data_IF_047270400223
#
_entry.id   IF_047270400223
#
_cell.length_a   1.000
_cell.length_b   1.000
_cell.length_c   1.000
_cell.angle_alpha   90.00
_cell.angle_beta   90.00
_cell.angle_gamma   90.00
#
_symmetry.space_group_name_H-M   'P 1'
#
loop_
_entity.id
_entity.type
_entity.pdbx_description
1 polymer ?
#
# COMPACT_ATOMS: atom_id res chain seq x y z
N UNK A 1 -21.42 -52.86 -12.84
CA UNK A 1 -20.12 -52.15 -12.02
C UNK A 1 -20.35 -51.30 -11.08
N UNK A 2 -19.60 -50.97 -9.83
CA UNK A 2 -19.92 -50.64 -8.76
C UNK A 2 -18.54 -49.83 -7.91
N UNK A 3 -18.35 -48.57 -7.93
CA UNK A 3 -17.00 -48.43 -7.48
C UNK A 3 -16.66 -49.11 -5.80
N UNK A 4 -14.71 -48.98 -5.86
CA UNK A 4 -14.85 -49.06 -4.18
C UNK A 4 -15.69 -48.54 -3.10
N UNK A 5 -16.12 -47.89 -2.93
CA UNK A 5 -17.30 -47.49 -2.03
C UNK A 5 -18.75 -48.13 -2.08
N UNK A 6 -19.18 -49.01 -3.21
CA UNK A 6 -20.28 -49.55 -3.51
C UNK A 6 -21.54 -48.94 -3.98
N UNK A 7 -20.87 -47.60 -4.75
CA UNK A 7 -22.10 -46.89 -5.82
C UNK A 7 -21.73 -47.00 -7.24
N UNK A 8 -22.85 -46.91 -7.85
CA UNK A 8 -22.98 -47.22 -9.14
C UNK A 8 -22.13 -46.28 -10.15
N UNK A 9 -21.41 -47.17 -10.93
CA UNK A 9 -20.50 -45.72 -11.26
C UNK A 9 -21.24 -45.33 -12.63
N UNK A 10 -21.24 -43.85 -12.71
CA UNK A 10 -22.30 -43.40 -13.61
C UNK A 10 -21.26 -42.05 -14.48
N UNK A 11 -21.95 -41.33 -15.64
CA UNK A 11 -21.02 -40.40 -16.59
C UNK A 11 -20.30 -41.13 -17.44
N UNK A 12 -18.95 -40.33 -17.99
CA UNK A 12 -17.90 -41.13 -18.93
C UNK A 12 -17.51 -42.27 -18.45
N UNK A 13 -17.22 -42.25 -17.21
CA UNK A 13 -16.79 -43.43 -16.86
C UNK A 13 -17.41 -44.79 -17.16
N UNK A 14 -18.77 -44.89 -16.82
CA UNK A 14 -19.78 -45.78 -17.05
C UNK A 14 -19.44 -45.55 -18.58
N UNK A 15 -19.49 -45.00 -19.13
CA UNK A 15 -19.64 -45.15 -20.61
C UNK A 15 -18.76 -46.19 -21.34
N UNK A 16 -17.43 -45.94 -20.68
CA UNK A 16 -15.84 -46.70 -20.87
C UNK A 16 -15.69 -48.21 -20.33
N UNK A 17 -16.57 -48.37 -18.86
CA UNK A 17 -16.44 -49.83 -18.61
C UNK A 17 -18.25 -50.45 -19.51
N UNK A 18 -18.81 -50.03 -19.97
CA UNK A 18 -20.18 -50.58 -20.79
C UNK A 18 -19.83 -50.85 -21.74
N UNK A 19 -18.85 -50.47 -22.57
CA UNK A 19 -18.31 -51.02 -23.98
C UNK A 19 -19.12 -49.73 -24.80
N UNK A 20 -19.96 -48.88 -24.25
CA UNK A 20 -20.46 -47.32 -25.20
C UNK A 20 -19.31 -46.50 -25.81
N UNK A 21 -18.44 -46.29 -25.35
CA UNK A 21 -16.99 -45.82 -25.56
C UNK A 21 -16.14 -46.25 -25.18
N UNK A 22 -15.57 -45.93 -26.78
CA UNK A 22 -14.35 -46.65 -26.94
C UNK A 22 -12.81 -46.22 -25.94
N UNK A 23 -13.16 -44.38 -26.56
CA UNK A 23 -11.99 -43.60 -25.44
C UNK A 23 -12.84 -42.21 -25.49
N UNK A 24 -12.40 -42.07 -24.13
CA UNK A 24 -13.06 -40.43 -23.38
C UNK A 24 -12.13 -39.67 -23.58
N UNK A 25 -12.28 -38.16 -23.92
CA UNK A 25 -11.25 -37.32 -24.10
C UNK A 25 -12.27 -35.89 -23.17
N UNK A 26 -11.62 -35.54 -21.99
CA UNK A 26 -12.23 -34.17 -21.53
C UNK A 26 -11.16 -33.54 -20.22
N UNK A 27 -11.72 -33.22 -19.45
CA UNK A 27 -11.73 -32.48 -18.16
C UNK A 27 -11.62 -33.78 -17.10
N UNK A 28 -10.96 -34.55 -17.41
CA UNK A 28 -10.88 -35.99 -16.25
C UNK A 28 -9.46 -36.10 -15.21
N UNK A 29 -9.86 -35.79 -14.06
CA UNK A 29 -8.42 -36.16 -13.59
C UNK A 29 -8.39 -37.36 -12.84
N UNK A 30 -7.33 -37.98 -12.76
CA UNK A 30 -6.80 -39.10 -12.48
C UNK A 30 -6.95 -39.54 -11.35
N UNK A 31 -7.36 -40.49 -10.41
CA UNK A 31 -7.44 -40.70 -9.28
C UNK A 31 -7.44 -41.99 -8.85
N UNK A 32 -6.73 -42.50 -8.26
CA UNK A 32 -6.44 -44.20 -7.44
C UNK A 32 -7.89 -45.19 -7.60
N UNK A 33 -8.88 -44.57 -7.44
CA UNK A 33 -9.92 -45.27 -7.49
C UNK A 33 -10.60 -44.79 -9.03
N UNK A 34 -11.03 -44.22 -9.94
CA UNK A 34 -10.57 -44.60 -11.02
C UNK A 34 -9.73 -45.45 -12.16
N UNK A 35 -8.57 -45.58 -11.96
CA UNK A 35 -7.42 -46.27 -12.21
C UNK A 35 -7.59 -47.54 -12.13
N UNK A 36 -8.00 -48.03 -11.18
CA UNK A 36 -8.77 -49.19 -10.86
C UNK A 36 -9.92 -50.06 -12.10
N UNK A 37 -10.42 -48.98 -12.74
CA UNK A 37 -11.69 -49.49 -13.34
C UNK A 37 -11.32 -49.30 -14.93
N UNK A 38 -10.45 -48.21 -15.40
CA UNK A 38 -10.13 -47.84 -16.96
C UNK A 38 -8.37 -47.51 -16.94
N UNK A 39 -7.59 -47.47 -17.65
CA UNK A 39 -6.30 -47.04 -17.34
C UNK A 39 -6.08 -45.72 -18.43
N UNK A 40 -5.64 -44.83 -17.89
CA UNK A 40 -5.47 -43.48 -18.22
C UNK A 40 -3.82 -43.39 -19.19
N UNK A 41 -3.71 -42.36 -20.02
CA UNK A 41 -2.65 -41.72 -20.64
C UNK A 41 -1.40 -40.63 -19.34
N UNK A 42 -0.49 -40.77 -20.04
CA UNK A 42 0.27 -39.74 -18.99
C UNK A 42 -0.54 -38.38 -19.16
N UNK A 43 -0.75 -38.13 -17.83
CA UNK A 43 -1.00 -36.65 -17.15
C UNK A 43 -0.36 -35.31 -18.61
N UNK A 44 -1.04 -34.80 -19.57
CA UNK A 44 -0.70 -33.45 -19.95
C UNK A 44 -0.82 -32.17 -19.10
N UNK A 45 -1.32 -32.25 -17.64
CA UNK A 45 -2.29 -31.15 -17.29
C UNK A 45 -2.17 -31.52 -15.83
N UNK A 46 -1.53 -30.55 -15.19
CA UNK A 46 -1.18 -31.12 -13.34
C UNK A 46 -2.24 -29.87 -12.75
N UNK A 47 -3.62 -30.60 -12.49
CA UNK A 47 -4.12 -29.52 -11.55
C UNK A 47 -3.74 -29.26 -10.33
N UNK A 48 -4.16 -28.40 -9.76
CA UNK A 48 -3.85 -28.30 -8.56
C UNK A 48 -5.20 -27.45 -8.20
N UNK A 49 -5.61 -27.98 -7.00
CA UNK A 49 -7.11 -27.23 -6.51
C UNK A 49 -7.14 -25.63 -6.17
N UNK A 50 -7.64 -24.80 -6.55
CA UNK A 50 -7.59 -23.45 -6.15
C UNK A 50 -8.38 -23.13 -5.52
N UNK A 51 -8.65 -21.82 -4.93
CA UNK A 51 -10.48 -21.72 -4.07
C UNK A 51 -10.37 -19.59 -4.76
N UNK A 52 -11.30 -20.08 -5.09
CA UNK A 52 -11.51 -18.94 -6.06
C UNK A 52 -12.64 -17.99 -4.57
N UNK A 53 -12.53 -16.77 -4.75
CA UNK A 53 -13.27 -16.14 -3.62
C UNK A 53 -13.06 -14.62 -4.11
N UNK A 54 -14.56 -13.96 -3.77
CA UNK A 54 -15.34 -13.03 -4.23
C UNK A 54 -13.88 -11.91 -3.82
N UNK A 55 -13.42 -10.77 -4.98
CA UNK A 55 -13.07 -9.82 -4.31
C UNK A 55 -14.05 -8.52 -3.04
N UNK A 56 -13.06 -8.08 -2.64
CA UNK A 56 -13.24 -7.25 -0.96
C UNK A 56 -14.06 -5.84 -1.91
N UNK A 57 -15.29 -5.79 -1.20
CA UNK A 57 -15.54 -4.41 -2.23
C UNK A 57 -14.59 -3.33 -1.19
N UNK A 58 -13.60 -2.63 -1.95
CA UNK A 58 -12.77 -2.05 -1.98
C UNK A 58 -13.48 -0.58 -0.83
N UNK A 59 -14.11 -0.36 0.04
CA UNK A 59 -14.73 1.03 0.09
C UNK A 59 -13.32 1.97 0.03
N UNK A 60 -13.80 2.77 -0.64
CA UNK A 60 -12.67 3.72 -1.39
C UNK A 60 -12.90 4.87 0.16
N UNK A 61 -11.62 4.72 1.03
CA UNK A 61 -11.56 5.63 2.17
C UNK A 61 -10.87 6.69 1.55
N UNK A 62 -11.64 7.74 1.53
CA UNK A 62 -11.11 9.28 0.62
C UNK A 62 -9.77 9.76 1.40
N UNK A 63 -9.81 9.66 2.81
CA UNK A 63 -8.67 9.99 3.80
C UNK A 63 -7.71 8.89 3.55
N UNK A 64 -7.12 8.17 2.79
CA UNK A 64 -5.99 7.13 2.83
C UNK A 64 -5.09 7.38 2.68
N UNK A 65 -4.60 8.94 2.17
CA UNK A 65 -3.55 9.69 1.91
C UNK A 65 -3.31 10.52 3.26
N UNK A 66 -4.10 10.51 4.62
CA UNK A 66 -4.21 10.29 5.87
C UNK A 66 -4.05 9.04 6.67
N UNK A 67 -4.28 8.16 6.24
CA UNK A 67 -3.69 6.60 7.02
C UNK A 67 -3.35 6.78 7.49
N UNK A 68 -1.48 6.61 7.04
CA UNK A 68 -0.27 6.28 7.85
C UNK A 68 -0.36 7.40 8.77
N UNK A 69 -0.67 8.49 8.72
CA UNK A 69 -0.62 10.06 9.43
C UNK A 69 -1.29 9.27 11.10
N UNK A 70 0.19 8.75 11.46
CA UNK A 70 -0.26 8.93 13.06
C UNK A 70 0.09 10.26 13.85
N UNK A 71 -0.64 9.93 14.99
CA UNK A 71 -1.34 11.67 15.34
C UNK A 71 0.47 12.29 15.95
N UNK A 72 1.40 11.15 16.38
CA UNK A 72 3.19 11.64 16.30
C UNK A 72 3.46 12.37 15.79
N UNK A 73 3.30 12.10 13.72
CA UNK A 73 3.62 12.25 12.81
C UNK A 73 3.75 14.28 12.41
N UNK A 74 2.31 14.07 12.68
CA UNK A 74 1.28 15.79 12.34
C UNK A 74 2.14 16.97 14.14
N UNK A 75 2.10 16.33 14.98
CA UNK A 75 2.78 17.18 16.24
C UNK A 75 4.36 17.51 15.51
N UNK A 76 4.92 16.60 14.96
CA UNK A 76 6.44 16.87 14.70
C UNK A 76 6.53 17.91 13.49
N UNK A 77 6.04 17.84 12.52
CA UNK A 77 5.42 18.91 11.40
C UNK A 77 4.96 20.20 12.42
N UNK A 78 4.29 20.13 13.06
CA UNK A 78 3.71 21.78 13.64
C UNK A 78 4.67 21.89 14.44
N UNK A 79 5.76 21.12 14.90
CA UNK A 79 6.42 21.46 16.26
C UNK A 79 7.87 22.25 15.07
N UNK A 80 8.16 21.24 14.19
CA UNK A 80 9.45 22.06 13.37
C UNK A 80 9.11 23.00 12.59
N UNK A 81 7.78 23.06 11.82
CA UNK A 81 7.26 24.65 11.62
C UNK A 81 6.98 25.79 12.18
N UNK A 82 6.73 25.41 13.52
CA UNK A 82 7.09 26.10 14.84
C UNK A 82 8.96 26.93 14.98
N UNK A 83 9.16 25.71 15.30
CA UNK A 83 10.80 25.77 15.14
C UNK A 83 11.29 26.67 14.25
N UNK A 84 10.79 26.42 13.14
CA UNK A 84 11.19 27.42 11.71
C UNK A 84 10.97 28.67 11.83
N UNK A 85 9.82 28.83 12.19
CA UNK A 85 9.17 30.26 12.19
C UNK A 85 9.82 31.11 13.44
N UNK A 86 9.60 30.56 14.52
CA UNK A 86 10.60 31.15 15.89
C UNK A 86 12.03 31.64 14.93
N UNK A 87 12.63 30.65 15.01
CA UNK A 87 14.15 30.66 14.31
C UNK A 87 14.63 31.81 13.29
N UNK A 88 13.46 31.80 12.72
CA UNK A 88 13.64 32.91 11.11
C UNK A 88 13.17 34.38 11.57
N UNK A 89 12.22 34.03 12.81
CA UNK A 89 11.68 35.49 13.65
C UNK A 89 13.00 36.20 14.35
N UNK A 90 13.65 35.52 15.25
CA UNK A 90 14.92 36.04 16.12
C UNK A 90 15.60 36.30 15.57
N UNK A 91 16.08 35.35 13.92
CA UNK A 91 17.28 36.19 13.02
C UNK A 91 16.80 37.03 12.51
N UNK A 92 15.90 37.12 12.02
CA UNK A 92 15.22 38.42 11.50
C UNK A 92 15.41 39.93 12.32
N UNK A 93 15.64 39.62 13.54
CA UNK A 93 15.18 40.74 14.78
C UNK A 93 16.44 41.31 14.98
N UNK A 94 17.67 39.98 14.70
CA UNK A 94 18.65 40.40 14.78
C UNK A 94 19.71 40.95 14.04
N UNK A 95 19.21 40.95 12.54
CA UNK A 95 19.59 41.52 11.08
C UNK A 95 19.71 42.72 11.45
N UNK A 96 21.21 43.38 11.23
CA UNK A 96 21.19 44.59 11.06
C UNK A 96 20.81 45.69 10.07
N UNK A 97 20.62 44.95 8.99
CA UNK A 97 20.27 45.54 7.45
C UNK A 97 18.48 45.94 7.15
N UNK A 98 17.88 45.82 8.60
CA UNK A 98 16.71 46.38 8.46
C UNK A 98 16.39 48.10 8.49
N UNK A 99 17.57 48.72 8.20
CA UNK A 99 17.00 50.46 8.25
C UNK A 99 16.60 50.81 7.17
N UNK A 100 16.56 49.88 5.95
CA UNK A 100 16.31 50.96 4.57
C UNK A 100 15.18 49.83 4.01
N UNK A 101 14.08 50.79 3.61
CA UNK A 101 12.71 50.03 2.73
C UNK A 101 12.77 48.15 2.69
N UNK A 102 13.19 47.66 3.39
CA UNK A 102 12.84 46.39 3.47
C UNK A 102 11.78 45.93 4.32
N UNK A 103 10.41 45.31 3.86
CA UNK A 103 9.42 44.89 4.10
C UNK A 103 9.48 44.43 5.19
N UNK A 104 8.46 44.99 6.01
CA UNK A 104 8.18 44.38 7.64
C UNK A 104 8.22 43.06 7.62
N UNK A 105 9.21 42.26 8.33
CA UNK A 105 8.94 40.77 8.31
C UNK A 105 8.72 40.92 9.76
N UNK A 106 7.61 40.84 10.42
CA UNK A 106 6.41 40.16 11.03
C UNK A 106 6.23 38.85 11.35
N UNK A 107 5.78 38.47 12.68
CA UNK A 107 6.04 37.20 12.87
C UNK A 107 4.76 36.23 12.19
N UNK A 108 3.87 37.15 11.80
CA UNK A 108 2.94 36.74 10.87
C UNK A 108 3.21 36.11 9.15
N UNK A 109 4.17 37.49 8.91
CA UNK A 109 5.38 36.75 7.80
C UNK A 109 6.36 35.71 7.78
N UNK A 110 6.60 35.65 8.82
CA UNK A 110 7.71 34.59 9.51
C UNK A 110 7.10 33.28 9.75
N UNK A 111 5.90 33.03 10.12
CA UNK A 111 5.26 32.10 9.85
C UNK A 111 4.52 31.57 8.62
N UNK A 112 4.25 32.16 8.03
CA UNK A 112 3.85 32.33 6.41
C UNK A 112 5.31 31.84 5.80
N UNK A 113 6.13 32.17 5.87
CA UNK A 113 7.35 31.86 5.32
C UNK A 113 7.98 30.28 5.40
N UNK A 114 7.65 30.05 7.15
CA UNK A 114 8.53 28.67 6.92
C UNK A 114 7.06 27.56 7.06
N UNK A 115 5.87 27.95 7.02
CA UNK A 115 5.33 27.14 6.30
C UNK A 115 5.07 26.91 4.75
N UNK A 116 5.83 28.00 3.77
CA UNK A 116 6.02 27.54 2.25
C UNK A 116 7.37 27.00 2.57
N UNK A 117 7.87 27.44 2.63
CA UNK A 117 9.49 26.31 3.00
C UNK A 117 9.06 25.01 3.29
N UNK A 118 8.34 24.31 4.05
CA UNK A 118 7.09 23.11 3.75
C UNK A 118 6.51 22.60 3.48
N UNK A 119 5.80 23.67 2.54
CA UNK A 119 4.81 23.21 1.65
C UNK A 119 5.66 22.98 -0.47
N UNK A 120 7.01 23.68 0.13
CA UNK A 120 7.58 24.10 -1.03
C UNK A 120 7.08 24.95 -1.85
N UNK A 121 6.60 25.79 -1.38
CA UNK A 121 5.77 27.13 -1.73
C UNK A 121 7.08 28.06 -2.16
N UNK A 122 6.99 28.79 -3.34
CA UNK A 122 7.72 30.33 -3.26
C UNK A 122 7.11 30.99 -2.79
N UNK A 123 8.46 31.60 -2.22
CA UNK A 123 8.15 33.11 -1.63
C UNK A 123 8.96 34.32 -1.84
N UNK A 124 8.06 35.22 -2.19
CA UNK A 124 8.51 36.98 -2.69
C UNK A 124 9.53 37.38 -1.62
N UNK A 125 9.68 36.93 -0.44
CA UNK A 125 10.90 37.02 1.04
C UNK A 125 12.13 36.82 0.19
N UNK A 126 13.35 37.69 -0.44
CA UNK A 126 14.16 36.86 -0.71
C UNK A 126 15.34 37.39 0.74
N UNK A 127 16.09 36.13 1.42
CA UNK A 127 16.86 36.38 2.43
C UNK A 127 18.37 37.89 2.41
N UNK A 128 18.35 38.58 2.72
CA UNK A 128 19.49 39.69 2.32
C UNK A 128 20.95 39.23 2.47
N UNK A 129 20.87 38.71 3.77
CA UNK A 129 22.34 38.25 4.62
C UNK A 129 22.58 36.74 4.37
N UNK A 130 23.81 36.23 4.26
CA UNK A 130 24.42 35.13 3.98
C UNK A 130 23.88 34.36 5.13
N UNK A 131 23.97 34.73 6.62
CA UNK A 131 23.59 34.15 8.19
C UNK A 131 21.94 33.56 7.69
N UNK A 132 21.09 34.41 7.19
CA UNK A 132 19.90 33.91 7.42
C UNK A 132 19.46 32.77 5.76
N UNK A 133 20.58 32.92 4.72
CA UNK A 133 20.47 31.69 3.44
C UNK A 133 21.04 30.79 4.42
N UNK A 134 22.32 30.47 4.90
CA UNK A 134 22.10 28.90 5.99
C UNK A 134 21.29 28.21 6.20
N UNK A 135 20.42 29.22 7.42
CA UNK A 135 19.45 28.43 8.20
C UNK A 135 17.94 28.09 7.00
N UNK A 136 17.29 28.63 6.10
CA UNK A 136 17.01 28.89 5.44
C UNK A 136 17.45 27.11 4.92
N UNK A 137 18.47 27.22 3.89
CA UNK A 137 19.06 26.04 3.67
C UNK A 137 19.19 24.64 4.45
N UNK A 138 19.50 24.75 5.43
CA UNK A 138 19.63 23.69 6.59
C UNK A 138 17.92 23.00 6.67
N UNK A 139 17.16 24.21 7.16
CA UNK A 139 15.40 23.97 7.08
C UNK A 139 14.86 22.97 5.76
N UNK A 140 15.50 23.80 4.89
CA UNK A 140 14.82 23.17 3.48
C UNK A 140 15.15 21.88 3.24
N UNK A 141 16.63 21.33 3.67
CA UNK A 141 17.43 20.04 3.63
C UNK A 141 16.32 19.20 4.60
N UNK A 142 15.98 19.74 6.21
CA UNK A 142 15.17 18.97 6.67
C UNK A 142 13.62 18.56 6.47
N UNK A 143 13.33 19.52 5.53
CA UNK A 143 12.04 19.12 4.90
C UNK A 143 12.10 18.20 3.97
N UNK A 144 13.21 18.33 3.23
CA UNK A 144 13.25 17.39 2.46
C UNK A 144 13.43 15.64 2.69
N UNK A 145 14.07 15.20 4.15
CA UNK A 145 13.88 14.74 4.69
C UNK A 145 12.50 13.62 4.96
N UNK A 146 12.01 14.93 5.65
CA UNK A 146 10.59 14.60 6.04
C UNK A 146 9.62 14.21 5.15
N UNK A 147 9.73 14.75 4.02
CA UNK A 147 9.01 14.56 3.00
C UNK A 147 9.32 13.51 2.41
N UNK A 148 10.34 12.72 2.05
CA UNK A 148 10.99 11.30 1.58
C UNK A 148 10.58 10.12 2.47
N UNK A 149 10.79 10.69 3.81
CA UNK A 149 10.09 10.10 4.79
C UNK A 149 8.89 8.91 5.03
N UNK A 150 7.75 10.61 4.47
CA UNK A 150 6.15 10.42 4.08
C UNK A 150 6.58 9.45 3.08
N UNK A 151 6.39 9.91 2.01
CA UNK A 151 6.39 9.38 0.65
C UNK A 151 6.53 7.90 0.98
N UNK A 152 8.03 7.61 1.41
CA UNK A 152 8.26 6.34 1.66
C UNK A 152 7.09 5.37 2.68
N UNK A 153 6.38 6.06 3.36
CA UNK A 153 5.84 5.41 4.91
C UNK A 153 4.47 5.48 3.78
N UNK A 154 4.07 6.19 3.36
CA UNK A 154 2.61 6.58 2.52
C UNK A 154 3.02 5.10 1.24
N UNK A 155 3.91 4.88 0.88
CA UNK A 155 4.17 4.02 -0.46
C UNK A 155 4.18 2.59 0.28
N UNK A 156 4.79 2.23 1.93
CA UNK A 156 4.57 0.99 2.66
C UNK A 156 2.80 0.73 3.18
N UNK A 157 2.49 1.45 3.23
CA UNK A 157 1.40 1.44 3.47
C UNK A 157 0.46 1.03 2.49
N UNK A 158 0.17 1.64 1.10
CA UNK A 158 -0.43 1.09 0.11
C UNK A 158 0.01 -0.03 -0.49
N UNK A 159 1.36 -0.98 -0.26
CA UNK A 159 1.56 -1.94 -0.86
C UNK A 159 1.05 -2.88 0.38
N UNK A 160 0.64 -2.78 1.70
CA UNK A 160 0.47 -3.70 2.91
C UNK A 160 -1.33 -3.42 2.80
N UNK A 161 -1.88 -2.75 2.33
CA UNK A 161 -3.61 -2.86 2.10
C UNK A 161 -3.58 -3.89 1.00
N UNK A 162 -2.63 -4.08 -0.23
CA UNK A 162 -3.05 -4.79 -1.47
C UNK A 162 -2.95 -6.08 -0.80
N UNK A 163 -2.18 -6.80 0.34
CA UNK A 163 -1.74 -7.72 0.87
C UNK A 163 -2.98 -8.49 2.05
N UNK A 164 -3.76 -7.33 2.49
CA UNK A 164 -5.19 -8.16 3.26
C UNK A 164 -5.73 -8.95 3.02
N UNK A 165 -6.06 -9.26 1.49
CA UNK A 165 -7.15 -9.14 0.87
C UNK A 165 -7.09 -11.25 0.70
N UNK A 166 -5.80 -12.10 1.01
CA UNK A 166 -5.52 -13.08 1.08
C UNK A 166 -5.87 -13.71 2.08
N UNK A 167 -7.56 -14.44 1.97
CA UNK A 167 -7.43 -15.76 2.85
C UNK A 167 -6.36 -17.20 2.58
N UNK A 168 -5.10 -17.04 2.91
CA UNK A 168 -4.12 -18.22 2.87
C UNK A 168 -4.08 -19.27 2.63
N UNK A 169 -5.49 -19.74 3.39
CA UNK A 169 -5.57 -21.15 3.69
C UNK A 169 -7.02 -21.83 4.15
N UNK A 170 -6.75 -23.06 3.92
CA UNK A 170 -8.49 -23.68 4.45
C UNK A 170 -8.62 -23.77 5.70
N UNK A 171 -7.34 -23.56 6.26
CA UNK A 171 -7.67 -23.90 7.96
C UNK A 171 -8.99 -21.85 8.34
N UNK A 172 -8.32 -20.80 7.37
CA UNK A 172 -9.32 -19.94 7.43
C UNK A 172 -10.48 -19.59 7.60
N UNK A 173 -11.03 -20.25 6.15
CA UNK A 173 -11.71 -20.86 5.85
C UNK A 173 -12.88 -21.67 7.33
N UNK A 174 -12.19 -23.00 7.40
CA UNK A 174 -12.54 -23.73 8.58
C UNK A 174 -13.12 -22.95 10.12
N UNK A 175 -12.37 -21.97 10.19
CA UNK A 175 -12.72 -20.85 11.34
C UNK A 175 -13.65 -20.41 11.39
N UNK A 176 -14.09 -19.91 9.87
CA UNK A 176 -14.63 -19.08 9.49
C UNK A 176 -16.68 -18.90 10.25
N UNK A 177 -16.55 -19.32 11.46
CA UNK A 177 -17.98 -19.56 11.91
C UNK A 177 -18.77 -18.40 11.85
N UNK A 178 -20.32 -18.19 11.00
CA UNK A 178 -21.03 -17.68 10.90
C UNK A 178 -21.32 -16.26 11.53
#
# INVERSE_FOLDING_TARGET
>A
HTDSKGEKINGMIYALTSGNASMAVGALEVTADREKVISFSYTIMSSQASILIKKADSTINYFQFLGPFSQGLWLTILLFILVAGVSLFVMSRYDPTREGNVKHFDLKESMWYSLNIVLQGSTDYSPQTTSMRAIIAFFWFCVLIIEAAYTANLAAYLTLQQMDDRIKSIYDLAGQTK
#
